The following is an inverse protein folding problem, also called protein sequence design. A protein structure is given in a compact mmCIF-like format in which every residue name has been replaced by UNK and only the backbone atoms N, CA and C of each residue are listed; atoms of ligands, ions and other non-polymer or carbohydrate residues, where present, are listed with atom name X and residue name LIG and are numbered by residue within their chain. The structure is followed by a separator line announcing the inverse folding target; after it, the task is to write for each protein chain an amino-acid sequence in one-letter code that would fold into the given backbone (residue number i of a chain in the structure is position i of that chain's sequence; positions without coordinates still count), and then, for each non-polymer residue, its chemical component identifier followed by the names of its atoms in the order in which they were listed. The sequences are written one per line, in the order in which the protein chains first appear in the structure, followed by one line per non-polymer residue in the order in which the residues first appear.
data_IF_964233445549
#
_entry.id   IF_964233445549
#
_cell.length_a   1.000
_cell.length_b   1.000
_cell.length_c   1.000
_cell.angle_alpha   90.00
_cell.angle_beta   90.00
_cell.angle_gamma   90.00
#
_symmetry.space_group_name_H-M   'P 1'
#
loop_
_entity.id
_entity.type
_entity.pdbx_description
1 polymer ?
#
# COMPACT_ATOMS: atom_id res chain seq x y z
N UNK A 1 10.97 -15.56 -0.64
CA UNK A 1 9.53 -16.20 -1.01
C UNK A 1 8.61 -15.16 -0.94
N UNK A 2 8.01 -14.92 -2.07
CA UNK A 2 7.09 -13.89 -1.85
C UNK A 2 5.74 -13.92 -1.05
N UNK A 3 6.00 -12.89 0.46
CA UNK A 3 4.47 -13.47 1.03
C UNK A 3 3.64 -12.62 -0.15
N UNK A 4 2.74 -13.70 -0.19
CA UNK A 4 1.25 -12.78 0.04
C UNK A 4 0.64 -11.81 0.13
N UNK A 5 0.72 -10.65 -0.17
CA UNK A 5 0.04 -9.25 0.85
C UNK A 5 -1.06 -10.05 1.75
N UNK A 6 -0.93 -9.69 3.23
CA UNK A 6 -1.71 -10.03 4.03
C UNK A 6 -2.84 -9.66 3.74
N UNK A 7 -3.28 -8.61 3.47
CA UNK A 7 -4.52 -8.19 2.74
C UNK A 7 -5.42 -8.97 1.70
N UNK A 8 -4.71 -10.02 0.97
CA UNK A 8 -5.16 -10.34 -0.24
C UNK A 8 -5.63 -11.71 0.36
N UNK A 9 -4.46 -12.45 1.03
CA UNK A 9 -4.98 -13.68 1.94
C UNK A 9 -6.23 -13.49 3.11
N UNK A 10 -6.28 -12.44 3.69
CA UNK A 10 -7.81 -12.39 4.43
C UNK A 10 -9.27 -11.93 3.72
N UNK A 11 -8.93 -11.15 2.48
CA UNK A 11 -10.30 -10.74 1.48
C UNK A 11 -10.00 -11.20 0.54
N UNK A 12 -11.40 -12.01 -0.01
CA UNK A 12 -11.45 -12.48 -1.60
C UNK A 12 -11.37 -11.48 -2.38
N UNK A 13 -11.01 -11.29 -3.75
CA UNK A 13 -11.35 -10.72 -4.67
C UNK A 13 -12.62 -9.81 -4.76
N UNK A 14 -13.98 -10.24 -5.11
CA UNK A 14 -14.76 -9.84 -4.51
C UNK A 14 -15.28 -8.63 -3.42
N UNK A 15 -14.56 -9.53 -2.36
CA UNK A 15 -14.77 -8.57 -0.91
C UNK A 15 -13.63 -7.09 -1.15
N UNK A 16 -12.73 -7.06 -1.78
CA UNK A 16 -12.19 -6.09 -2.43
C UNK A 16 -12.54 -4.82 -3.29
N UNK A 17 -13.05 -5.48 -4.25
CA UNK A 17 -13.82 -5.03 -5.44
C UNK A 17 -15.14 -4.22 -4.67
N UNK A 18 -15.70 -4.64 -3.60
CA UNK A 18 -16.80 -3.88 -2.97
C UNK A 18 -16.69 -3.16 -1.89
N UNK A 19 -15.14 -3.57 -0.65
CA UNK A 19 -14.46 -2.44 -0.58
C UNK A 19 -13.73 -1.24 -1.06
N UNK A 20 -13.65 -0.94 -2.35
CA UNK A 20 -13.29 -0.07 -3.46
C UNK A 20 -14.68 0.75 -3.31
N UNK A 21 -15.48 0.27 -3.80
CA UNK A 21 -16.75 0.35 -3.84
C UNK A 21 -17.37 1.47 -2.97
N UNK A 22 -17.81 0.88 -1.77
CA UNK A 22 -17.69 0.97 -0.54
C UNK A 22 -16.75 2.68 -0.21
N UNK A 23 -15.96 2.86 -0.45
CA UNK A 23 -14.76 3.74 -0.46
C UNK A 23 -14.69 5.09 -1.18
N UNK A 24 -15.50 4.69 -2.60
CA UNK A 24 -15.79 5.77 -3.89
C UNK A 24 -16.71 6.28 -3.60
N UNK A 25 -17.92 5.42 -4.05
CA UNK A 25 -19.11 5.97 -4.16
C UNK A 25 -19.33 6.78 -2.93
N UNK A 26 -20.39 7.81 -2.54
CA UNK A 26 -20.50 8.83 -1.74
C UNK A 26 -20.24 8.49 -0.24
N UNK A 27 -19.30 8.32 0.29
CA UNK A 27 -18.55 9.70 0.65
C UNK A 27 -17.42 10.31 0.21
N UNK A 28 -16.96 9.45 -0.34
CA UNK A 28 -15.13 10.22 -0.59
C UNK A 28 -14.80 9.52 -2.56
N UNK A 29 -15.40 9.99 -3.33
CA UNK A 29 -15.09 10.21 -4.92
C UNK A 29 -13.61 10.88 -5.13
N UNK A 30 -12.71 11.52 -3.92
CA UNK A 30 -11.54 11.83 -4.78
C UNK A 30 -10.27 11.33 -3.92
N UNK A 31 -10.99 10.32 -3.11
CA UNK A 31 -9.95 9.15 -2.34
C UNK A 31 -9.34 8.40 -3.18
N UNK A 32 -7.99 7.75 -2.77
CA UNK A 32 -7.36 6.85 -3.57
C UNK A 32 -7.43 5.84 -1.93
N UNK A 33 -7.82 4.21 -2.66
CA UNK A 33 -7.91 3.15 -1.81
C UNK A 33 -6.17 2.82 -1.73
N UNK A 34 -5.73 2.67 -0.17
CA UNK A 34 -4.15 2.27 0.09
C UNK A 34 -4.35 0.87 0.89
N UNK A 35 -3.74 0.02 0.36
CA UNK A 35 -3.63 -0.73 1.37
C UNK A 35 -2.07 -0.43 2.02
N UNK A 36 -1.37 -0.19 2.94
CA UNK A 36 -0.03 0.12 3.14
C UNK A 36 0.07 -1.44 4.53
N UNK A 37 1.32 -2.06 3.89
CA UNK A 37 1.56 -3.18 4.87
C UNK A 37 3.28 -3.23 4.99
N UNK A 38 3.35 -3.52 6.59
CA UNK A 38 4.86 -3.48 6.93
C UNK A 38 5.18 -4.87 6.63
N UNK A 39 6.59 -4.75 5.51
CA UNK A 39 7.53 -5.14 5.03
C UNK A 39 9.28 -5.96 6.73
N UNK A 40 9.10 -7.08 6.87
CA UNK A 40 9.93 -7.33 7.70
C UNK A 40 11.07 -8.38 6.99
N UNK A 41 12.19 -7.60 6.50
CA UNK A 41 13.44 -8.15 5.77
C UNK A 41 14.24 -6.81 6.00
N UNK A 42 15.25 -7.30 6.00
CA UNK A 42 17.04 -7.04 6.05
C UNK A 42 16.89 -5.81 4.54
N UNK A 43 16.67 -4.62 4.98
CA UNK A 43 16.47 -3.47 4.22
C UNK A 43 17.01 -3.19 2.91
N UNK A 44 15.89 -3.10 1.92
CA UNK A 44 15.33 -2.28 1.03
C UNK A 44 14.22 -2.04 0.81
N UNK A 45 13.65 -0.72 1.14
CA UNK A 45 12.59 0.04 0.23
C UNK A 45 12.76 1.60 -0.18
N UNK A 46 12.20 1.59 -1.35
CA UNK A 46 12.56 3.18 -1.62
C UNK A 46 11.34 3.11 -2.89
N UNK A 47 10.34 3.91 -2.20
CA UNK A 47 9.31 4.35 -3.24
C UNK A 47 9.72 5.84 -2.83
N UNK A 48 9.90 6.84 -4.45
CA UNK A 48 10.77 8.08 -4.19
C UNK A 48 8.78 8.82 -3.52
N UNK A 49 9.01 9.87 -2.55
CA UNK A 49 8.56 10.66 -1.54
C UNK A 49 8.25 12.12 -2.86
N UNK A 50 8.31 11.89 -4.04
CA UNK A 50 7.58 12.87 -4.93
C UNK A 50 6.66 12.74 -5.64
N UNK A 51 6.43 11.47 -5.78
CA UNK A 51 5.41 12.02 -7.01
C UNK A 51 3.92 11.79 -6.14
N UNK A 52 3.33 11.80 -7.05
CA UNK A 52 1.87 12.80 -6.58
C UNK A 52 1.10 10.93 -6.66
N UNK A 53 0.79 10.96 -5.43
CA UNK A 53 0.11 9.47 -5.37
C UNK A 53 -1.28 9.47 -5.89
N UNK A 54 -1.90 10.17 -7.02
CA UNK A 54 -2.94 10.11 -7.78
C UNK A 54 -2.23 9.55 -9.08
N UNK A 55 -1.09 9.35 -9.48
CA UNK A 55 -0.26 9.34 -10.87
C UNK A 55 0.74 7.80 -10.34
N UNK A 56 1.13 7.79 -9.21
CA UNK A 56 1.09 6.15 -8.59
C UNK A 56 -0.33 5.36 -8.82
N UNK A 57 -1.22 5.83 -8.67
CA UNK A 57 -2.08 5.22 -8.35
C UNK A 57 -2.82 4.80 -9.79
N UNK A 58 -2.55 5.41 -10.47
CA UNK A 58 -3.18 5.66 -12.50
C UNK A 58 -2.39 4.49 -12.90
N UNK A 59 -0.87 4.40 -12.78
CA UNK A 59 -0.25 3.00 -12.87
C UNK A 59 -0.04 1.90 -12.59
N UNK A 60 -0.12 2.01 -10.90
CA UNK A 60 0.24 1.04 -9.79
C UNK A 60 -1.39 0.24 -9.40
N UNK A 61 -2.22 0.89 -9.42
CA UNK A 61 -3.37 0.01 -9.39
C UNK A 61 -3.62 -1.28 -9.12
N UNK A 62 -3.50 -2.29 -8.44
CA UNK A 62 -3.96 -3.54 -8.64
C UNK A 62 -5.28 -3.65 -9.15
N UNK A 63 -5.52 -4.94 -9.87
CA UNK A 63 -6.71 -5.21 -10.61
C UNK A 63 -7.95 -5.14 -9.67
N UNK A 64 -7.81 -5.45 -8.15
CA UNK A 64 -8.72 -5.01 -7.26
C UNK A 64 -9.14 -3.72 -6.84
N UNK A 65 -8.26 -2.52 -8.05
CA UNK A 65 -8.60 -1.59 -7.83
C UNK A 65 -7.88 -1.00 -6.40
N UNK A 66 -6.89 -1.44 -5.49
CA UNK A 66 -6.43 -0.67 -4.81
C UNK A 66 -5.05 -0.72 -4.81
N UNK A 67 -4.61 0.27 -4.39
CA UNK A 67 -2.73 0.89 -4.30
C UNK A 67 -2.00 -0.24 -2.69
N UNK A 68 -1.08 -1.19 -3.22
CA UNK A 68 -0.69 -1.34 -2.37
C UNK A 68 0.80 -0.87 -2.17
N UNK A 69 1.25 -0.79 -0.66
CA UNK A 69 2.25 -0.21 -1.03
C UNK A 69 2.91 -0.59 0.43
N UNK A 70 4.25 -0.87 0.47
CA UNK A 70 5.11 -1.78 1.71
C UNK A 70 6.16 -0.97 2.06
N UNK A 71 5.98 -0.69 3.25
CA UNK A 71 6.71 0.20 4.45
C UNK A 71 7.79 -0.83 4.78
N UNK A 72 9.25 -0.35 5.42
CA UNK A 72 10.07 -0.75 6.12
C UNK A 72 10.33 -0.44 7.17
N UNK A 73 10.21 -0.78 8.22
CA UNK A 73 10.46 -0.24 9.69
C UNK A 73 11.87 0.25 10.09
N UNK A 74 12.89 0.16 9.22
CA UNK A 74 14.62 1.06 9.28
C UNK A 74 14.10 2.27 10.01
N UNK A 75 14.26 2.71 11.27
CA UNK A 75 14.56 4.11 11.93
C UNK A 75 15.66 4.37 10.63
N UNK A 76 15.82 4.98 9.79
CA UNK A 76 17.05 5.88 9.22
C UNK A 76 17.11 6.80 10.64
N UNK A 77 18.43 6.27 10.86
CA UNK A 77 19.28 7.16 12.44
C UNK A 77 18.54 6.52 13.41
N UNK A 78 19.12 5.99 14.69
CA UNK A 78 20.47 6.70 15.21
C UNK A 78 21.11 5.26 16.12
N UNK A 79 22.41 5.32 15.63
CA UNK A 79 23.25 4.24 16.35
C UNK A 79 24.47 5.61 16.62
N UNK A 80 24.34 6.53 17.54
CA UNK A 80 25.12 7.05 18.52
C UNK A 80 25.95 6.21 19.16
N UNK A 81 26.67 5.76 18.62
CA UNK A 81 28.02 4.79 19.30
C UNK A 81 28.66 6.07 19.68
N UNK A 82 28.45 6.43 21.56
CA UNK A 82 29.83 6.86 21.94
C UNK A 82 29.91 5.68 23.07
#
# INVERSE_FOLDING_TARGET
MPSEKIFKQHHTFQQRIEDVRLIREPPHPMKIPVIIEQYMVNGHSVVSVSTHISEVYESEEDEDRFLYMVYTQETFGIKVSV
#
